data_IF_343871549827
#
_entry.id   IF_343871549827
#
_cell.length_a   1.000
_cell.length_b   1.000
_cell.length_c   1.000
_cell.angle_alpha   90.00
_cell.angle_beta   90.00
_cell.angle_gamma   90.00
#
_symmetry.space_group_name_H-M   'P 1'
#
loop_
_entity.id
_entity.type
_entity.pdbx_description
1 polymer ?
#
# COMPACT_ATOMS: atom_id res chain seq x y z
N UNK A 1 -6.44 -5.86 -4.20
CA UNK A 1 -6.15 -6.57 -2.50
C UNK A 1 -7.48 -6.89 -1.49
N UNK A 2 -7.13 -5.85 -1.25
CA UNK A 2 -8.54 -5.68 0.08
C UNK A 2 -10.44 -6.28 -0.48
N UNK A 3 -10.06 -5.26 -1.43
CA UNK A 3 -11.78 -5.66 -2.14
C UNK A 3 -11.22 -6.72 -3.72
N UNK A 4 -10.09 -7.51 -3.16
CA UNK A 4 -9.87 -8.78 -4.75
C UNK A 4 -9.95 -8.31 -5.81
N UNK A 5 -9.33 -6.92 -6.03
CA UNK A 5 -9.16 -6.17 -6.96
C UNK A 5 -7.64 -6.72 -7.96
N UNK A 6 -7.15 -6.48 -9.01
CA UNK A 6 -5.89 -7.19 -9.50
C UNK A 6 -5.21 -5.80 -9.52
N UNK A 7 -3.75 -6.27 -8.22
CA UNK A 7 -2.74 -4.84 -8.14
C UNK A 7 -1.77 -4.94 -8.97
N UNK A 8 -1.65 -5.34 -10.50
CA UNK A 8 -1.27 -5.56 -11.72
C UNK A 8 0.33 -6.48 -11.10
N UNK A 9 0.86 -7.33 -11.91
CA UNK A 9 1.95 -8.04 -12.13
C UNK A 9 3.08 -7.29 -11.49
N UNK A 10 4.50 -8.30 -11.41
CA UNK A 10 5.59 -7.76 -11.33
C UNK A 10 6.41 -8.02 -12.17
N UNK A 11 7.26 -7.22 -12.85
CA UNK A 11 7.92 -7.87 -14.35
C UNK A 11 9.56 -8.02 -13.56
N UNK A 12 9.88 -9.20 -14.10
CA UNK A 12 11.50 -9.10 -13.49
C UNK A 12 12.28 -9.61 -15.17
N UNK A 13 13.48 -9.34 -14.82
CA UNK A 13 14.12 -9.82 -15.66
C UNK A 13 15.63 -10.86 -15.07
N UNK A 14 15.81 -11.84 -15.27
CA UNK A 14 16.97 -12.70 -15.35
C UNK A 14 18.19 -12.41 -15.80
N UNK A 15 19.23 -12.22 -15.33
CA UNK A 15 20.30 -11.50 -15.74
C UNK A 15 21.79 -11.97 -15.10
N UNK A 16 23.26 -11.76 -15.85
CA UNK A 16 24.21 -12.29 -15.16
C UNK A 16 24.80 -11.15 -14.45
N UNK A 17 25.36 -10.94 -13.18
CA UNK A 17 25.70 -10.22 -12.54
C UNK A 17 26.66 -9.09 -13.16
N UNK A 18 27.31 -9.87 -14.04
CA UNK A 18 28.21 -8.44 -14.95
C UNK A 18 27.88 -7.47 -16.20
N UNK A 19 26.42 -8.36 -16.46
CA UNK A 19 26.05 -7.17 -17.84
C UNK A 19 24.89 -6.16 -17.43
N UNK A 20 25.06 -5.53 -15.83
CA UNK A 20 23.95 -4.18 -15.54
C UNK A 20 24.51 -3.35 -14.03
N UNK A 21 24.70 -2.16 -14.24
CA UNK A 21 25.78 -1.35 -13.09
C UNK A 21 24.14 -1.18 -12.02
N UNK A 22 24.36 -1.65 -10.88
CA UNK A 22 23.87 -2.04 -9.38
C UNK A 22 23.94 -0.36 -8.99
N UNK A 23 22.65 0.26 -8.74
CA UNK A 23 22.76 1.55 -8.43
C UNK A 23 21.95 0.99 -6.88
N UNK A 24 22.29 1.73 -5.36
CA UNK A 24 22.03 1.37 -3.88
C UNK A 24 20.47 1.53 -3.69
N UNK A 25 20.14 0.55 -3.32
CA UNK A 25 18.45 0.35 -3.22
C UNK A 25 18.35 0.98 -1.60
N UNK A 26 17.13 1.79 -1.32
CA UNK A 26 16.66 2.26 -0.03
C UNK A 26 16.23 1.15 0.60
N UNK A 27 16.39 -0.15 1.04
CA UNK A 27 16.15 -1.48 1.98
C UNK A 27 17.66 -2.07 1.74
N UNK A 28 17.93 -2.69 2.38
CA UNK A 28 19.04 -3.51 2.64
C UNK A 28 18.82 -4.95 2.10
N UNK A 29 19.25 -5.35 1.11
CA UNK A 29 19.50 -6.92 0.95
C UNK A 29 20.31 -7.97 1.54
N UNK A 30 20.03 -9.01 1.77
CA UNK A 30 21.13 -10.17 2.20
C UNK A 30 21.43 -10.29 1.21
N UNK A 31 23.06 -10.88 0.81
CA UNK A 31 23.98 -10.50 0.19
C UNK A 31 23.46 -12.39 -0.89
N UNK A 32 22.95 -12.75 -1.90
CA UNK A 32 22.83 -13.27 -2.79
C UNK A 32 24.06 -14.50 -2.93
N UNK A 33 24.01 -15.21 -2.75
CA UNK A 33 25.27 -16.39 -3.37
C UNK A 33 25.09 -17.05 -4.58
N UNK A 34 24.01 -16.84 -5.42
CA UNK A 34 23.45 -17.55 -6.81
C UNK A 34 24.24 -16.55 -7.64
N UNK A 35 24.83 -17.07 -9.15
CA UNK A 35 25.47 -16.46 -10.19
C UNK A 35 24.01 -15.66 -11.08
N UNK A 36 22.53 -16.08 -10.50
CA UNK A 36 21.82 -15.02 -11.50
C UNK A 36 21.16 -14.07 -10.49
N UNK A 37 21.11 -12.64 -11.20
CA UNK A 37 20.53 -11.75 -10.43
C UNK A 37 19.75 -11.43 -11.08
N UNK A 38 18.22 -11.20 -10.58
CA UNK A 38 17.10 -11.18 -10.96
C UNK A 38 16.77 -9.17 -10.56
N UNK A 39 16.75 -8.73 -11.78
CA UNK A 39 16.30 -7.47 -11.64
C UNK A 39 14.48 -6.91 -11.75
N UNK A 40 14.45 -6.13 -11.03
CA UNK A 40 12.64 -5.37 -10.37
C UNK A 40 12.46 -4.41 -11.64
N UNK A 41 12.16 -4.70 -12.75
CA UNK A 41 11.95 -4.20 -13.66
C UNK A 41 10.33 -2.59 -13.58
N UNK A 42 9.44 -3.30 -13.03
CA UNK A 42 8.31 -2.95 -12.91
C UNK A 42 7.78 -3.37 -11.30
N UNK A 43 6.86 -2.84 -10.46
CA UNK A 43 6.17 -2.67 -9.62
C UNK A 43 7.06 -2.46 -8.07
N UNK A 44 8.38 -2.05 -8.62
CA UNK A 44 9.40 -1.44 -7.07
C UNK A 44 8.62 -0.27 -6.13
N UNK A 45 7.90 0.39 -6.59
CA UNK A 45 6.90 1.53 -5.88
C UNK A 45 6.07 0.62 -5.07
N UNK A 46 4.88 -0.15 -5.61
CA UNK A 46 4.11 -1.30 -5.71
C UNK A 46 5.07 -2.13 -3.85
N UNK A 47 5.80 -2.47 -4.66
CA UNK A 47 6.36 -3.97 -3.60
C UNK A 47 7.31 -2.81 -2.36
N UNK A 48 7.71 -1.63 -2.72
CA UNK A 48 8.23 -0.97 -1.49
C UNK A 48 6.76 -0.39 -0.34
N UNK A 49 6.19 0.42 -1.19
CA UNK A 49 5.03 0.67 -0.36
C UNK A 49 4.36 0.16 0.76
N UNK A 50 4.30 -1.53 0.23
CA UNK A 50 3.46 -2.50 0.52
C UNK A 50 4.25 -3.33 1.43
N UNK A 51 5.62 -3.21 1.22
CA UNK A 51 6.45 -3.62 2.65
C UNK A 51 6.27 -2.73 4.03
N UNK A 52 6.54 -1.42 3.43
CA UNK A 52 6.43 -0.23 4.95
C UNK A 52 5.50 -0.42 5.47
N UNK A 53 4.05 -0.50 4.88
CA UNK A 53 2.83 -0.61 5.58
C UNK A 53 2.75 -2.05 6.15
N UNK A 54 3.17 -3.19 5.52
CA UNK A 54 3.16 -4.66 6.61
C UNK A 54 3.95 -4.54 7.71
N UNK A 55 5.41 -3.68 7.72
CA UNK A 55 6.14 -3.91 8.34
C UNK A 55 6.31 -2.90 9.22
N UNK A 56 5.58 -1.96 9.08
CA UNK A 56 5.52 -0.63 9.71
C UNK A 56 6.57 0.35 9.76
N UNK A 57 7.62 -0.44 8.63
CA UNK A 57 9.07 0.48 8.62
C UNK A 57 8.97 1.26 7.49
N UNK A 58 9.35 2.78 8.12
CA UNK A 58 9.32 3.98 7.37
C UNK A 58 10.57 4.20 6.32
N UNK A 59 9.60 4.53 5.37
CA UNK A 59 10.61 4.72 3.33
C UNK A 59 11.58 5.87 3.91
N UNK A 60 12.50 5.52 2.97
CA UNK A 60 13.39 7.02 2.96
C UNK A 60 13.30 7.19 1.42
N UNK A 61 12.74 8.10 1.23
CA UNK A 61 12.15 8.90 0.03
C UNK A 61 13.09 9.99 -0.20
N UNK A 62 14.43 10.63 -1.30
CA UNK A 62 14.84 12.03 -1.52
C UNK A 62 15.86 12.14 0.00
N UNK A 63 16.63 11.22 0.97
CA UNK A 63 16.93 11.66 1.68
C UNK A 63 16.14 11.95 3.17
N UNK A 64 14.26 11.64 3.19
CA UNK A 64 13.93 12.06 4.24
C UNK A 64 12.87 10.94 4.51
N UNK A 65 13.18 10.70 5.56
CA UNK A 65 12.32 9.20 6.11
C UNK A 65 11.00 9.85 6.45
N UNK A 66 9.90 9.03 5.81
CA UNK A 66 8.39 9.54 6.01
C UNK A 66 8.28 7.92 6.35
N UNK A 67 7.08 8.27 7.44
CA UNK A 67 6.23 6.66 8.09
C UNK A 67 5.18 6.83 7.31
N UNK A 68 4.91 6.05 6.86
CA UNK A 68 3.54 5.58 5.62
C UNK A 68 2.83 5.12 7.23
N UNK A 69 1.36 5.41 7.62
CA UNK A 69 1.19 5.30 8.62
C UNK A 69 -0.34 5.39 7.94
N UNK A 70 -1.01 3.73 7.48
CA UNK A 70 -2.03 3.97 7.09
C UNK A 70 -3.03 3.53 7.90
N UNK A 71 -4.34 3.78 7.45
CA UNK A 71 -5.06 3.42 8.77
C UNK A 71 -5.98 2.63 8.17
N UNK A 72 -7.13 1.96 8.48
CA UNK A 72 -8.02 0.90 8.58
C UNK A 72 -9.45 1.66 8.65
N UNK A 73 -10.37 1.26 7.96
CA UNK A 73 -12.01 1.68 8.63
C UNK A 73 -12.58 0.61 8.80
N UNK A 74 -12.83 -0.17 10.09
CA UNK A 74 -13.97 -1.01 10.50
C UNK A 74 -15.06 -1.08 9.62
N UNK A 75 -15.46 0.15 9.46
CA UNK A 75 -17.12 0.84 9.60
C UNK A 75 -17.04 1.30 7.70
N UNK A 76 -16.16 1.43 6.75
CA UNK A 76 -16.30 1.39 5.51
C UNK A 76 -17.42 0.92 4.90
N UNK A 77 -18.22 1.90 4.14
CA UNK A 77 -19.19 1.19 2.93
C UNK A 77 -18.52 -0.21 2.01
N UNK A 78 -19.59 -0.96 2.07
CA UNK A 78 -19.54 -2.45 0.93
C UNK A 78 -18.79 -1.45 -0.44
N UNK A 79 -19.41 -0.72 -0.70
CA UNK A 79 -19.02 -0.09 -2.07
C UNK A 79 -18.20 0.45 -2.51
N UNK A 80 -17.71 0.86 -3.38
CA UNK A 80 -16.55 1.99 -3.63
C UNK A 80 -17.47 3.18 -3.95
N UNK A 81 -16.93 4.37 -2.62
CA UNK A 81 -17.22 5.44 -2.73
C UNK A 81 -16.56 5.78 -3.78
N UNK A 82 -17.00 6.48 -4.86
CA UNK A 82 -16.22 7.37 -5.69
C UNK A 82 -15.88 9.30 -4.85
N UNK A 83 -14.64 9.00 -4.59
CA UNK A 83 -14.08 9.72 -3.80
C UNK A 83 -13.11 10.79 -4.92
N UNK A 84 -13.28 11.23 -6.25
CA UNK A 84 -12.44 11.78 -6.59
C UNK A 84 -11.58 13.01 -5.65
N UNK A 85 -10.34 13.14 -5.63
CA UNK A 85 -8.87 13.25 -5.28
C UNK A 85 -8.00 12.83 -4.72
N UNK A 86 -6.76 12.05 -4.91
CA UNK A 86 -5.61 12.01 -5.07
C UNK A 86 -4.99 13.19 -4.68
N UNK A 87 -4.88 13.97 -4.09
CA UNK A 87 -3.86 14.78 -4.02
C UNK A 87 -2.20 14.58 -3.87
N UNK A 88 -1.64 13.96 -4.80
CA UNK A 88 -0.56 13.70 -4.72
C UNK A 88 0.81 14.48 -5.17
N UNK A 89 0.79 15.82 -4.67
CA UNK A 89 1.38 17.17 -4.46
C UNK A 89 1.60 17.53 -3.25
N UNK A 90 2.89 16.09 -2.74
CA UNK A 90 4.10 16.47 -1.66
C UNK A 90 4.64 17.44 -2.71
N UNK A 91 4.63 18.80 -2.76
CA UNK A 91 5.84 20.07 -2.57
C UNK A 91 5.33 20.89 -3.61
N UNK A 92 4.26 21.42 -2.79
CA UNK A 92 4.01 23.40 -3.52
C UNK A 92 3.98 24.28 -1.83
N UNK A 93 4.99 24.27 -1.42
CA UNK A 93 4.90 25.72 0.18
C UNK A 93 3.96 27.24 -0.93
N UNK A 94 3.69 26.91 -2.28
CA UNK A 94 2.44 27.91 -2.76
C UNK A 94 1.59 27.48 -3.14
N UNK A 95 0.24 26.68 -2.58
CA UNK A 95 -0.66 26.74 -2.75
C UNK A 95 -1.75 28.07 -2.52
N UNK A 96 -2.11 29.04 -3.96
CA UNK A 96 -2.92 29.71 -3.71
C UNK A 96 -4.32 29.15 -3.13
N UNK A 97 -5.23 29.89 -2.36
CA UNK A 97 -6.29 29.65 -1.24
C UNK A 97 -7.73 29.78 -1.76
N UNK A 98 -7.61 28.76 -3.04
CA UNK A 98 -8.98 28.88 -4.07
C UNK A 98 -8.89 27.03 -3.64
N UNK A 99 -9.14 26.32 -2.75
CA UNK A 99 -9.87 25.26 -2.37
C UNK A 99 -11.15 25.53 -1.45
N UNK A 100 -12.25 25.81 -2.24
CA UNK A 100 -13.63 26.01 -1.70
C UNK A 100 -13.68 25.32 -0.19
N UNK A 101 -14.15 26.09 0.61
CA UNK A 101 -15.04 25.83 1.85
C UNK A 101 -15.39 24.08 2.35
N UNK A 102 -14.68 23.55 2.51
CA UNK A 102 -15.15 21.74 2.49
C UNK A 102 -15.04 21.99 4.78
N UNK A 103 -16.29 22.37 5.05
CA UNK A 103 -16.36 22.38 6.68
C UNK A 103 -15.87 20.94 7.36
N UNK A 104 -14.96 21.11 8.62
CA UNK A 104 -14.78 20.18 9.00
C UNK A 104 -15.49 19.09 9.24
N UNK A 105 -17.11 18.93 8.82
CA UNK A 105 -17.76 18.06 9.20
C UNK A 105 -17.98 17.08 7.91
N UNK A 106 -17.78 18.03 6.51
CA UNK A 106 -17.38 17.44 5.08
C UNK A 106 -16.32 16.41 4.76
N UNK A 107 -15.66 16.91 5.43
CA UNK A 107 -14.32 16.38 5.40
C UNK A 107 -14.18 15.19 6.46
N UNK A 108 -15.05 14.51 7.72
CA UNK A 108 -15.02 14.04 8.40
C UNK A 108 -16.37 12.55 7.75
N UNK A 109 -17.81 13.34 6.99
CA UNK A 109 -17.80 12.10 6.17
C UNK A 109 -17.12 11.43 4.67
N UNK A 110 -16.54 12.35 3.94
CA UNK A 110 -15.54 11.93 3.36
C UNK A 110 -14.55 10.98 3.86
N UNK A 111 -14.02 11.25 4.75
CA UNK A 111 -13.01 10.00 5.03
C UNK A 111 -13.68 8.79 5.75
N UNK A 112 -15.05 9.07 6.03
CA UNK A 112 -15.80 7.42 6.79
C UNK A 112 -16.16 6.98 5.58
N UNK A 113 -16.58 7.24 4.41
CA UNK A 113 -16.61 6.73 2.99
C UNK A 113 -15.25 5.50 2.83
N UNK A 114 -14.28 6.16 3.03
CA UNK A 114 -12.96 5.50 2.68
C UNK A 114 -12.65 3.96 3.42
N UNK A 115 -11.77 3.38 2.46
CA UNK A 115 -11.56 2.17 3.30
C UNK A 115 -9.92 2.44 4.11
N UNK A 116 -9.20 2.80 3.34
CA UNK A 116 -7.81 3.29 3.36
C UNK A 116 -7.61 4.87 3.40
N UNK A 117 -6.78 5.19 4.96
CA UNK A 117 -6.73 7.30 4.87
C UNK A 117 -5.14 6.84 5.27
N UNK A 118 -4.63 7.92 5.21
CA UNK A 118 -3.19 8.25 5.75
C UNK A 118 -3.37 9.11 7.02
N UNK A 119 -2.79 8.32 8.27
CA UNK A 119 -2.98 8.76 9.35
C UNK A 119 -2.69 9.92 9.49
N UNK A 120 -3.96 10.55 10.20
CA UNK A 120 -4.29 12.02 11.22
C UNK A 120 -4.35 11.94 12.87
N UNK A 121 -3.83 13.00 12.80
CA UNK A 121 -4.35 13.16 14.87
C UNK A 121 -5.69 13.15 14.78
N UNK A 122 -6.75 13.51 14.10
CA UNK A 122 -8.00 13.25 13.84
C UNK A 122 -8.57 11.93 13.90
N UNK A 123 -7.63 10.99 12.70
CA UNK A 123 -8.52 9.61 12.63
C UNK A 123 -7.56 8.70 13.72
N UNK A 124 -6.79 9.47 14.71
CA UNK A 124 -6.07 8.17 15.60
C UNK A 124 -7.45 8.56 16.85
N UNK A 125 -7.81 9.36 16.76
CA UNK A 125 -9.01 9.40 17.99
C UNK A 125 -9.95 8.70 17.67
N UNK A 126 -10.45 8.28 16.36
CA UNK A 126 -11.68 7.85 15.53
C UNK A 126 -11.69 6.00 16.44
N UNK A 127 -12.74 5.35 16.98
CA UNK A 127 -12.17 4.25 17.26
C UNK A 127 -12.97 3.22 16.05
N UNK A 128 -13.52 3.60 15.07
CA UNK A 128 -13.13 2.80 14.26
C UNK A 128 -12.40 2.68 13.22
N UNK A 129 -11.29 3.36 13.71
CA UNK A 129 -10.10 3.53 12.74
C UNK A 129 -9.14 2.88 13.55
N UNK A 130 -8.57 1.91 12.59
CA UNK A 130 -7.02 0.60 12.94
C UNK A 130 -5.80 0.70 12.21
N UNK A 131 -4.59 1.08 12.81
CA UNK A 131 -3.47 1.27 12.68
C UNK A 131 -3.54 -0.22 11.71
N UNK A 132 -3.02 0.04 10.37
CA UNK A 132 -2.99 -1.67 9.42
C UNK A 132 -1.49 -1.93 10.01
N UNK A 133 -0.39 -1.56 10.26
CA UNK A 133 0.77 -2.13 10.82
C UNK A 133 0.57 -2.81 11.98
N UNK A 134 -0.52 -2.38 12.96
CA UNK A 134 -0.68 -2.62 14.50
C UNK A 134 -2.33 -4.16 14.12
N UNK A 135 -3.12 -4.04 13.01
CA UNK A 135 -3.41 -5.40 12.97
C UNK A 135 -2.45 -6.36 12.22
N UNK A 136 -1.11 -5.82 11.46
CA UNK A 136 -0.45 -7.21 10.82
C UNK A 136 0.57 -7.52 12.33
N UNK A 137 0.59 -6.86 13.07
CA UNK A 137 0.98 -6.96 14.04
C UNK A 137 0.98 -8.46 15.29
N UNK A 138 -0.83 -8.36 15.16
CA UNK A 138 -0.94 -9.30 16.14
C UNK A 138 -1.94 -9.87 15.20
N UNK A 139 -2.49 -11.29 15.96
CA UNK A 139 -3.82 -12.34 15.13
C UNK A 139 -4.87 -12.10 15.60
N UNK A 140 -4.71 -11.25 17.10
CA UNK A 140 -6.01 -11.31 17.87
C UNK A 140 -6.77 -10.13 17.06
N UNK A 141 -8.27 -10.25 16.81
CA UNK A 141 -8.82 -9.18 16.38
C UNK A 141 -9.68 -8.71 17.97
N UNK A 142 -9.33 -8.82 19.26
CA UNK A 142 -10.02 -8.46 20.52
C UNK A 142 -9.65 -7.10 20.90
N UNK A 143 -8.56 -6.75 20.97
CA UNK A 143 -7.95 -5.17 21.46
C UNK A 143 -8.70 -4.07 20.20
N UNK A 144 -8.90 -4.44 19.06
CA UNK A 144 -9.55 -3.54 17.95
C UNK A 144 -11.06 -3.51 18.02
N UNK A 145 -12.17 -4.78 18.23
CA UNK A 145 -12.84 -4.99 18.62
C UNK A 145 -13.55 -4.16 19.91
N UNK A 146 -12.69 -4.10 20.84
CA UNK A 146 -12.74 -3.71 21.70
C UNK A 146 -12.87 -2.01 22.22
N UNK A 147 -11.59 -1.38 21.04
CA UNK A 147 -11.72 -0.02 21.09
C UNK A 147 -12.54 0.10 19.90
N UNK A 148 -12.96 -0.58 19.19
CA UNK A 148 -14.34 0.20 18.21
C UNK A 148 -15.55 0.06 19.36
N UNK A 149 -15.46 -0.32 20.49
CA UNK A 149 -16.42 -0.38 21.37
C UNK A 149 -17.47 -1.80 21.68
N UNK A 150 -17.05 -2.65 20.61
CA UNK A 150 -17.82 -4.12 20.51
C UNK A 150 -17.36 -4.69 21.24
N UNK A 151 -17.86 -4.62 23.07
CA UNK A 151 -17.93 -5.54 24.12
C UNK A 151 -18.23 -6.77 23.85
N UNK A 152 -19.35 -7.81 23.11
CA UNK A 152 -20.01 -8.74 23.07
C UNK A 152 -19.93 -9.06 21.54
N UNK A 153 -20.18 -10.78 21.72
CA UNK A 153 -20.31 -11.48 20.68
C UNK A 153 -21.86 -11.08 20.02
N UNK A 154 -22.62 -10.75 20.90
CA UNK A 154 -23.92 -10.13 20.11
C UNK A 154 -24.04 -9.07 19.88
N UNK A 155 -22.86 -8.25 19.67
CA UNK A 155 -23.14 -6.91 19.41
C UNK A 155 -23.54 -7.15 17.32
N UNK A 156 -24.27 -6.25 16.90
CA UNK A 156 -24.38 -6.53 15.40
C UNK A 156 -22.74 -6.25 14.04
N UNK A 157 -22.03 -5.46 15.10
CA UNK A 157 -20.89 -5.18 14.20
C UNK A 157 -19.67 -5.95 14.48
N UNK A 158 -19.76 -7.21 15.65
CA UNK A 158 -19.12 -8.06 15.62
C UNK A 158 -18.50 -9.18 14.26
N UNK A 159 -19.18 -9.73 13.87
CA UNK A 159 -19.36 -9.90 12.72
C UNK A 159 -18.73 -9.57 11.63
N UNK A 160 -18.77 -8.30 11.38
CA UNK A 160 -19.08 -7.48 10.28
C UNK A 160 -17.29 -7.29 10.59
N UNK A 161 -16.99 -6.82 11.48
CA UNK A 161 -15.11 -6.14 11.96
C UNK A 161 -14.66 -7.21 11.69
N UNK A 162 -15.02 -8.73 12.45
CA UNK A 162 -14.01 -9.44 12.54
C UNK A 162 -13.73 -10.14 11.31
N UNK A 163 -14.76 -10.35 10.30
CA UNK A 163 -14.90 -10.63 8.93
C UNK A 163 -13.75 -9.88 8.29
N UNK A 164 -13.80 -8.32 8.30
CA UNK A 164 -12.87 -7.12 7.63
C UNK A 164 -11.47 -7.07 8.00
N UNK A 165 -10.95 -7.30 9.31
CA UNK A 165 -10.12 -7.60 10.14
C UNK A 165 -9.17 -8.85 9.28
N UNK A 166 -9.95 -10.07 9.39
CA UNK A 166 -9.94 -11.47 8.19
C UNK A 166 -9.28 -11.11 7.02
N UNK A 167 -10.13 -10.58 6.66
CA UNK A 167 -9.96 -10.33 5.49
C UNK A 167 -8.75 -9.13 4.77
N UNK A 168 -8.36 -7.87 5.87
CA UNK A 168 -7.25 -7.33 5.94
C UNK A 168 -5.68 -8.03 6.08
N UNK A 169 -5.85 -9.07 7.17
CA UNK A 169 -5.03 -9.93 7.40
C UNK A 169 -4.61 -11.02 5.95
N UNK A 170 -5.63 -11.13 5.68
CA UNK A 170 -5.48 -12.13 4.00
C UNK A 170 -4.70 -11.25 2.86
N UNK A 171 -4.36 -10.45 3.09
CA UNK A 171 -3.61 -9.56 2.13
C UNK A 171 -2.00 -9.77 2.21
N UNK A 172 -1.36 -10.43 3.09
CA UNK A 172 -0.09 -10.99 3.53
C UNK A 172 -0.14 -12.49 2.70
N UNK A 173 -1.67 -13.04 1.99
CA UNK A 173 -1.02 -14.31 1.25
C UNK A 173 -1.81 -13.63 -0.44
N UNK A 174 -1.65 -12.41 -0.70
CA UNK A 174 -1.72 -12.27 -1.86
C UNK A 174 -0.67 -12.45 -2.94
N UNK A 175 -1.17 -13.41 -3.86
CA UNK A 175 -0.21 -14.17 -4.70
C UNK A 175 0.02 -12.63 -5.90
N UNK A 176 1.43 -12.44 -5.91
CA UNK A 176 1.28 -11.60 -7.23
C UNK A 176 1.41 -12.72 -8.47
N UNK A 177 0.82 -12.37 -9.91
CA UNK A 177 1.37 -12.80 -10.65
C UNK A 177 2.60 -12.00 -11.32
N UNK A 178 3.87 -13.32 -11.93
CA UNK A 178 5.44 -12.93 -12.04
C UNK A 178 5.23 -12.98 -13.28
N UNK A 179 5.82 -11.89 -13.87
CA UNK A 179 6.71 -11.80 -15.79
C UNK A 179 7.77 -12.10 -15.54
N UNK A 180 8.32 -13.19 -16.27
CA UNK A 180 10.13 -13.12 -15.96
C UNK A 180 10.38 -12.99 -17.29
N UNK A 181 11.04 -12.50 -17.71
CA UNK A 181 11.77 -12.00 -19.18
C UNK A 181 13.37 -12.98 -18.80
N UNK A 182 13.85 -13.57 -20.10
CA UNK A 182 14.50 -14.70 -19.83
C UNK A 182 15.95 -13.80 -19.65
N UNK A 183 17.00 -14.55 -19.87
CA UNK A 183 18.49 -13.68 -19.74
C UNK A 183 18.94 -14.18 -21.02
N UNK A 184 18.33 -14.67 -22.25
CA UNK A 184 18.72 -14.91 -23.38
C UNK A 184 18.25 -13.00 -24.26
N UNK A 185 17.58 -12.57 -23.42
CA UNK A 185 17.03 -11.00 -23.74
C UNK A 185 17.92 -10.01 -23.94
N UNK A 186 18.14 -9.12 -24.68
CA UNK A 186 19.07 -8.25 -24.57
C UNK A 186 18.58 -6.70 -23.67
N UNK A 187 19.42 -6.22 -23.17
CA UNK A 187 19.01 -4.75 -22.53
C UNK A 187 18.09 -4.17 -23.41
N UNK A 188 18.43 -3.83 -25.09
CA UNK A 188 17.28 -3.14 -25.50
C UNK A 188 15.93 -3.85 -26.02
N UNK A 189 15.64 -5.29 -26.51
CA UNK A 189 14.45 -5.26 -26.11
C UNK A 189 13.87 -5.46 -24.78
N UNK A 190 14.66 -5.79 -23.49
CA UNK A 190 13.61 -5.87 -21.97
C UNK A 190 13.80 -4.27 -22.55
N UNK A 191 14.15 -3.35 -22.63
CA UNK A 191 13.88 -1.59 -22.51
C UNK A 191 12.81 -1.17 -23.50
N UNK A 192 12.37 -2.01 -24.49
CA UNK A 192 11.53 -1.82 -25.52
C UNK A 192 10.35 -1.59 -24.36
N UNK A 193 9.90 -3.81 -24.28
CA UNK A 193 9.48 -4.48 -23.29
C UNK A 193 8.56 -3.66 -22.34
N UNK A 194 9.62 -2.78 -21.35
CA UNK A 194 9.21 -2.21 -20.55
C UNK A 194 8.80 -0.71 -20.85
N UNK A 195 8.97 -0.34 -22.14
CA UNK A 195 8.99 1.04 -22.47
C UNK A 195 7.26 1.10 -22.99
N UNK A 196 7.10 -0.08 -23.71
CA UNK A 196 5.61 -0.05 -23.91
C UNK A 196 4.50 -0.76 -23.29
N UNK A 197 4.88 -1.54 -21.98
CA UNK A 197 4.22 -1.77 -20.62
C UNK A 197 3.91 -0.38 -20.10
N UNK A 198 4.18 0.24 -20.07
CA UNK A 198 4.49 1.70 -19.61
C UNK A 198 3.82 3.07 -20.30
N UNK A 199 3.52 2.72 -21.54
CA UNK A 199 3.31 4.06 -22.45
C UNK A 199 1.29 3.36 -22.43
N UNK A 200 1.08 1.35 -22.50
CA UNK A 200 -0.15 1.05 -21.92
C UNK A 200 -0.90 1.31 -20.58
N UNK A 201 -0.37 2.56 -20.02
CA UNK A 201 -1.08 1.98 -18.53
C UNK A 201 -1.60 4.04 -18.55
N UNK A 202 -1.10 4.95 -19.59
CA UNK A 202 -1.64 6.23 -19.71
C UNK A 202 -3.03 5.84 -20.38
#
# INVERSE_FOLDING_TARGET
MYRDYPSGAILLWDTAADDVPLQDFAVEQEKNPFSTLRLLLDGQQRLTSLSAVIRGEPVKVRGRVKPIDIWFNLDHPDHLAVVTEVNESSDNEDLEEDEADSTADDLRSRMNRMTFVVGTKQIERMPQWVRVSDVFRTDSNGPFLERAGVESFGDPRYTKYDQRLAKLRGIRKYVYRMDVLPQTMSYEEVTEIWRRRGDQRL
#
